data_IF_386654213495
#
_entry.id   IF_386654213495
#
_cell.length_a   1.000
_cell.length_b   1.000
_cell.length_c   1.000
_cell.angle_alpha   90.00
_cell.angle_beta   90.00
_cell.angle_gamma   90.00
#
_symmetry.space_group_name_H-M   'P 1'
#
loop_
_entity.id
_entity.type
_entity.pdbx_description
1 polymer ?
#
# COMPACT_ATOMS: atom_id res chain seq x y z
N UNK A 1 40.33 -10.95 -24.10
CA UNK A 1 40.38 -11.33 -25.45
C UNK A 1 39.11 -11.84 -25.84
N UNK A 2 38.10 -11.91 -26.63
CA UNK A 2 36.66 -12.55 -26.59
C UNK A 2 36.83 -13.20 -27.73
N UNK A 3 35.69 -13.61 -28.03
CA UNK A 3 34.36 -14.19 -29.25
C UNK A 3 33.47 -13.39 -29.08
N UNK A 4 32.69 -12.55 -29.75
CA UNK A 4 32.39 -12.98 -31.21
C UNK A 4 31.07 -13.65 -31.68
N UNK A 5 30.26 -13.90 -31.50
CA UNK A 5 28.98 -13.81 -32.44
C UNK A 5 27.94 -13.15 -32.67
N UNK A 6 28.15 -12.75 -34.33
CA UNK A 6 26.98 -11.93 -34.82
C UNK A 6 26.60 -12.68 -36.03
N UNK A 7 25.17 -12.44 -36.01
CA UNK A 7 24.44 -12.91 -37.52
C UNK A 7 22.98 -12.39 -37.09
N UNK A 8 22.12 -11.18 -37.64
CA UNK A 8 21.32 -11.25 -37.71
C UNK A 8 20.19 -11.77 -38.87
N UNK A 9 19.40 -12.05 -39.26
CA UNK A 9 18.80 -11.92 -40.79
C UNK A 9 17.36 -11.28 -40.00
N UNK A 10 16.57 -10.66 -40.71
CA UNK A 10 15.45 -10.12 -41.73
C UNK A 10 15.59 -10.58 -42.68
N UNK A 11 14.09 -10.48 -43.55
CA UNK A 11 13.85 -9.81 -44.24
C UNK A 11 12.18 -9.95 -44.97
N UNK A 12 11.57 -8.19 -44.54
CA UNK A 12 10.65 -7.67 -46.00
C UNK A 12 9.09 -7.97 -45.51
N UNK A 13 8.26 -6.98 -45.66
CA UNK A 13 7.34 -6.74 -46.77
C UNK A 13 6.55 -6.93 -47.91
N UNK A 14 5.03 -6.86 -47.64
CA UNK A 14 4.09 -6.76 -49.02
C UNK A 14 3.33 -5.70 -48.45
N UNK A 15 3.67 -4.91 -49.79
CA UNK A 15 2.33 -3.70 -49.37
C UNK A 15 1.76 -3.59 -50.56
N UNK A 16 0.50 -3.80 -51.03
CA UNK A 16 -0.48 -2.78 -52.14
C UNK A 16 -1.20 -2.30 -51.60
N UNK A 17 -1.87 -0.84 -51.92
CA UNK A 17 -2.71 -0.29 -52.71
C UNK A 17 -3.94 -0.74 -53.34
N UNK A 18 -4.85 0.34 -53.28
CA UNK A 18 -5.20 1.44 -53.84
C UNK A 18 -6.92 1.87 -53.50
N UNK A 19 -7.32 2.84 -53.71
CA UNK A 19 -8.27 3.57 -54.38
C UNK A 19 -8.99 4.41 -53.57
N UNK A 20 -8.85 5.61 -54.13
CA UNK A 20 -9.54 7.12 -54.13
C UNK A 20 -10.74 6.95 -53.98
N UNK A 21 -11.57 7.78 -53.73
CA UNK A 21 -13.33 8.32 -54.48
C UNK A 21 -12.61 10.25 -53.76
N UNK A 22 -12.85 10.71 -54.76
CA UNK A 22 -13.10 12.10 -54.33
C UNK A 22 -14.51 13.11 -55.46
N UNK A 23 -15.37 13.62 -55.00
CA UNK A 23 -16.32 14.96 -55.48
C UNK A 23 -16.94 15.78 -54.36
N UNK A 24 -16.39 16.77 -54.93
CA UNK A 24 -16.48 17.68 -54.90
C UNK A 24 -17.87 18.22 -55.42
N UNK A 25 -19.34 18.66 -54.83
CA UNK A 25 -20.13 19.47 -55.56
C UNK A 25 -20.71 21.00 -54.53
N UNK A 26 -20.34 21.97 -55.29
CA UNK A 26 -20.96 23.05 -55.20
C UNK A 26 -22.55 23.31 -54.64
N UNK A 27 -22.77 24.29 -53.91
CA UNK A 27 -23.96 25.29 -54.86
C UNK A 27 -24.79 25.96 -53.47
N UNK A 28 -24.72 27.28 -53.38
CA UNK A 28 -25.43 28.62 -53.07
C UNK A 28 -26.60 28.46 -52.11
N UNK A 29 -27.23 28.87 -51.36
CA UNK A 29 -27.87 30.37 -51.30
C UNK A 29 -28.57 30.53 -50.27
N UNK A 30 -28.36 31.97 -49.58
CA UNK A 30 -29.35 33.41 -48.93
C UNK A 30 -29.17 33.71 -47.65
N UNK A 31 -28.54 34.40 -47.43
CA UNK A 31 -29.04 35.16 -46.13
C UNK A 31 -29.87 35.12 -45.14
N UNK A 32 -29.97 35.25 -43.93
CA UNK A 32 -30.98 36.18 -43.09
C UNK A 32 -29.87 36.60 -41.59
N UNK A 33 -30.14 38.12 -41.90
CA UNK A 33 -30.04 38.96 -40.70
C UNK A 33 -29.86 38.89 -38.79
N UNK A 34 -29.07 39.52 -38.08
CA UNK A 34 -29.12 39.22 -36.78
C UNK A 34 -28.41 39.30 -35.72
N UNK A 35 -27.95 40.62 -35.90
CA UNK A 35 -26.56 40.97 -34.42
C UNK A 35 -27.15 40.40 -33.30
N UNK A 36 -26.42 39.56 -32.28
CA UNK A 36 -26.36 40.13 -30.89
C UNK A 36 -24.60 39.70 -30.67
N UNK A 37 -24.98 40.98 -29.55
CA UNK A 37 -23.43 41.14 -28.69
C UNK A 37 -22.95 39.76 -28.31
N UNK A 38 -21.51 39.41 -28.23
CA UNK A 38 -20.71 38.33 -28.12
C UNK A 38 -19.93 39.31 -27.13
N UNK A 39 -21.02 38.42 -25.58
CA UNK A 39 -20.43 38.95 -24.19
C UNK A 39 -18.91 37.90 -24.19
N UNK A 40 -17.64 39.21 -24.55
CA UNK A 40 -16.22 38.10 -24.34
C UNK A 40 -16.41 38.12 -22.37
N UNK A 41 -16.42 36.11 -22.31
CA UNK A 41 -16.14 35.97 -21.20
C UNK A 41 -14.53 35.87 -21.09
N UNK A 42 -14.37 36.84 -20.17
CA UNK A 42 -13.10 36.97 -19.90
C UNK A 42 -12.58 35.18 -19.52
N UNK A 43 -11.78 34.77 -20.07
CA UNK A 43 -11.03 34.13 -19.51
C UNK A 43 -10.29 33.83 -18.57
N UNK A 44 -10.44 32.73 -17.35
CA UNK A 44 -10.34 32.90 -15.67
C UNK A 44 -8.96 33.24 -16.13
N UNK A 45 -7.98 34.33 -15.76
CA UNK A 45 -6.43 34.28 -15.73
C UNK A 45 -6.05 33.19 -15.15
N UNK A 46 -5.11 32.75 -15.24
CA UNK A 46 -4.17 31.25 -14.74
C UNK A 46 -3.84 31.83 -13.52
N UNK A 47 -4.77 31.59 -11.99
CA UNK A 47 -4.60 31.63 -11.07
C UNK A 47 -3.05 30.82 -10.71
N UNK A 48 -2.25 32.13 -10.39
CA UNK A 48 -1.00 31.51 -9.89
C UNK A 48 -0.75 30.50 -8.99
N UNK A 49 0.03 29.05 -9.07
CA UNK A 49 0.03 27.68 -8.17
C UNK A 49 0.57 28.31 -7.40
N UNK A 50 -0.54 28.01 -5.63
CA UNK A 50 0.60 28.13 -4.65
C UNK A 50 2.04 27.52 -4.41
N UNK A 51 2.99 28.23 -4.22
CA UNK A 51 4.38 27.89 -4.32
C UNK A 51 4.74 27.23 -2.78
N UNK A 52 3.39 26.93 -1.77
CA UNK A 52 3.80 25.81 -0.56
C UNK A 52 2.71 25.12 -0.21
N UNK A 53 2.74 23.88 -0.12
CA UNK A 53 1.83 23.39 0.22
C UNK A 53 1.69 23.19 2.18
N UNK A 54 0.81 23.43 2.77
CA UNK A 54 0.85 23.42 4.06
C UNK A 54 -0.38 22.69 4.83
N UNK A 55 0.04 21.50 6.20
CA UNK A 55 -0.73 20.42 6.16
C UNK A 55 -0.46 20.78 8.19
N UNK A 56 -1.37 20.03 8.22
CA UNK A 56 -2.06 19.91 9.78
C UNK A 56 -2.08 18.58 9.96
N UNK A 57 -1.48 17.98 10.63
CA UNK A 57 -1.86 16.39 10.84
C UNK A 57 -2.78 16.09 12.31
N UNK A 58 -3.91 15.59 12.00
CA UNK A 58 -5.02 15.49 12.99
C UNK A 58 -4.69 14.48 14.08
N UNK A 59 -3.88 13.59 13.22
CA UNK A 59 -3.19 12.20 14.45
C UNK A 59 -1.75 12.40 14.40
N UNK A 60 -1.08 13.33 14.58
CA UNK A 60 0.27 13.01 15.14
C UNK A 60 1.31 12.16 15.02
N UNK A 61 0.85 11.75 16.32
CA UNK A 61 1.11 10.15 16.96
C UNK A 61 1.03 9.24 16.12
N UNK A 62 0.09 9.16 15.19
CA UNK A 62 -0.18 7.77 14.33
C UNK A 62 0.56 7.87 13.29
N UNK A 63 0.96 9.31 12.76
CA UNK A 63 1.90 9.01 12.03
C UNK A 63 3.40 8.85 11.73
N UNK A 64 3.83 9.83 13.21
CA UNK A 64 4.93 9.54 14.19
C UNK A 64 5.14 7.65 13.61
N UNK A 65 4.20 7.01 14.45
CA UNK A 65 4.53 5.59 14.69
C UNK A 65 4.77 4.82 13.11
N UNK A 66 3.13 5.31 12.31
CA UNK A 66 4.00 4.57 10.79
C UNK A 66 5.18 5.10 10.44
N UNK A 67 5.54 6.31 9.94
CA UNK A 67 7.09 6.78 9.80
C UNK A 67 7.99 5.87 10.26
N UNK A 68 8.20 5.89 12.02
CA UNK A 68 8.74 4.81 12.47
C UNK A 68 9.08 3.27 12.21
N UNK A 69 8.05 2.62 11.74
CA UNK A 69 7.69 1.68 11.18
C UNK A 69 8.25 0.84 9.87
N UNK A 70 7.65 2.10 8.95
CA UNK A 70 8.32 2.37 7.83
C UNK A 70 9.74 2.42 7.74
N UNK A 71 10.23 2.94 8.24
CA UNK A 71 11.88 3.70 9.05
C UNK A 71 12.63 2.20 8.89
N UNK A 72 12.12 1.09 9.05
CA UNK A 72 12.89 -0.30 9.40
C UNK A 72 12.69 -0.92 7.68
N UNK A 73 12.33 -0.64 6.89
CA UNK A 73 11.80 -1.08 5.71
C UNK A 73 12.86 -0.52 4.44
N UNK A 74 12.56 0.87 4.62
CA UNK A 74 13.64 1.45 3.41
C UNK A 74 13.64 2.88 4.39
N UNK A 75 15.08 3.62 3.72
CA UNK A 75 15.49 5.15 4.02
C UNK A 75 15.09 5.89 3.22
N UNK A 76 14.43 5.86 1.98
CA UNK A 76 14.21 7.39 1.01
C UNK A 76 13.02 6.65 0.21
N UNK A 77 11.73 7.36 0.93
CA UNK A 77 10.26 7.16 0.15
C UNK A 77 10.10 8.54 -0.61
N UNK A 78 8.71 8.77 -1.73
CA UNK A 78 8.00 9.92 -2.09
C UNK A 78 6.80 9.78 -0.99
N UNK A 79 6.64 10.51 -0.53
CA UNK A 79 5.31 11.45 -0.36
C UNK A 79 4.67 12.24 -1.08
N UNK A 80 3.19 11.14 -1.62
CA UNK A 80 2.73 11.51 -2.37
C UNK A 80 1.78 11.85 -1.87
N UNK A 81 0.77 13.72 -2.36
CA UNK A 81 0.48 14.60 -1.72
C UNK A 81 -0.75 14.46 -2.69
N UNK A 82 -2.18 14.37 -2.51
CA UNK A 82 -3.15 15.27 -3.58
C UNK A 82 -4.20 15.44 -2.92
N UNK A 83 -5.34 16.44 -3.22
CA UNK A 83 -6.52 17.32 -2.59
C UNK A 83 -7.39 16.21 -1.51
N UNK A 84 -7.03 14.74 -1.56
CA UNK A 84 -8.10 13.33 -0.73
C UNK A 84 -7.03 13.06 -0.32
N UNK A 85 -5.65 12.70 -0.95
CA UNK A 85 -4.81 11.44 0.40
C UNK A 85 -3.76 11.67 0.52
N UNK A 86 -2.84 11.57 1.17
CA UNK A 86 -1.40 11.38 1.65
C UNK A 86 -0.93 9.80 1.34
N UNK A 87 -0.45 9.70 0.44
CA UNK A 87 0.06 8.27 0.12
C UNK A 87 2.37 7.80 0.12
N UNK A 88 2.08 7.03 0.77
CA UNK A 88 3.32 6.44 0.67
C UNK A 88 3.58 5.02 -0.14
N UNK A 89 3.48 4.76 -0.92
CA UNK A 89 4.00 3.44 -1.48
C UNK A 89 5.91 3.16 -1.96
N UNK A 90 6.17 2.42 -1.04
CA UNK A 90 7.55 1.81 -1.55
C UNK A 90 7.50 0.06 -1.55
N UNK A 91 8.65 0.00 -2.22
CA UNK A 91 9.31 -1.81 -1.57
C UNK A 91 10.70 -1.32 -0.90
N UNK A 92 11.20 -2.24 0.13
CA UNK A 92 11.90 -2.54 0.75
C UNK A 92 13.24 -2.43 -0.02
N UNK A 93 14.75 -2.38 0.37
CA UNK A 93 15.25 -2.83 0.23
C UNK A 93 15.74 -3.91 -0.48
N UNK A 94 15.57 -5.24 -0.06
CA UNK A 94 15.29 -6.26 -0.24
C UNK A 94 14.47 -6.77 -1.37
N UNK A 95 13.67 -5.75 -2.10
CA UNK A 95 12.74 -5.87 -2.59
C UNK A 95 11.64 -7.30 -2.66
N UNK A 96 11.27 -7.94 -1.41
CA UNK A 96 11.01 -8.61 -0.46
C UNK A 96 9.05 -8.04 0.13
N UNK A 97 9.20 -6.90 0.47
CA UNK A 97 8.56 -6.33 1.14
C UNK A 97 7.73 -4.61 0.44
N UNK A 98 6.35 -5.11 -0.78
CA UNK A 98 6.03 -4.00 -0.81
C UNK A 98 5.15 -3.51 0.21
N UNK A 99 5.29 -1.99 0.33
CA UNK A 99 3.99 -1.30 1.60
C UNK A 99 3.38 0.01 0.76
N UNK A 100 2.24 -0.05 1.18
CA UNK A 100 1.47 1.15 1.24
C UNK A 100 0.82 2.27 2.39
N UNK A 101 1.16 3.49 2.84
CA UNK A 101 0.45 3.71 3.43
C UNK A 101 -0.41 5.15 3.17
N UNK A 102 -1.78 5.15 3.02
CA UNK A 102 -2.72 5.74 2.63
C UNK A 102 -3.31 6.37 3.95
N UNK A 103 -3.12 7.96 4.26
CA UNK A 103 -3.91 8.87 4.66
C UNK A 103 -4.97 9.26 4.19
N UNK A 104 -6.36 9.79 4.70
CA UNK A 104 -7.15 10.38 4.34
C UNK A 104 -7.31 12.21 4.59
N UNK A 105 -7.15 12.64 3.64
CA UNK A 105 -7.98 14.70 4.04
C UNK A 105 -8.69 14.54 4.86
N UNK A 106 -8.80 15.77 5.57
CA UNK A 106 -10.05 15.61 6.50
C UNK A 106 -10.10 14.63 7.98
N UNK A 107 -9.75 13.65 7.11
CA UNK A 107 -9.94 12.96 8.88
C UNK A 107 -8.28 12.85 9.14
N UNK A 108 -7.78 12.34 8.51
CA UNK A 108 -6.10 12.19 9.20
C UNK A 108 -4.81 12.84 8.98
N UNK A 109 -5.26 14.24 8.44
CA UNK A 109 -4.82 15.78 7.60
C UNK A 109 -5.46 16.45 7.59
N UNK A 110 -5.43 17.87 7.66
CA UNK A 110 -6.24 19.15 6.99
C UNK A 110 -4.90 19.78 6.33
N UNK A 111 -5.74 20.13 4.83
CA UNK A 111 -5.02 21.37 4.37
C UNK A 111 -5.14 23.16 4.82
N UNK A 112 -3.78 23.14 5.15
CA UNK A 112 -4.35 25.22 5.72
C UNK A 112 -3.57 26.22 4.69
N UNK A 113 -4.31 27.12 4.95
CA UNK A 113 -3.90 28.49 3.93
C UNK A 113 -2.90 28.90 5.01
N UNK A 114 -1.75 29.02 4.23
CA UNK A 114 -0.43 29.49 5.12
C UNK A 114 -0.75 31.49 5.52
N UNK A 115 -1.75 31.54 4.69
CA UNK A 115 -1.78 32.90 5.45
C UNK A 115 -2.39 33.25 7.06
N UNK A 116 -3.59 31.89 6.98
CA UNK A 116 -4.57 32.25 8.48
C UNK A 116 -3.57 30.80 9.43
N UNK A 117 -2.29 30.20 8.94
CA UNK A 117 -1.57 29.24 9.77
C UNK A 117 -0.93 29.85 10.99
N UNK A 118 -0.12 30.96 9.96
CA UNK A 118 1.00 32.53 10.77
C UNK A 118 0.43 33.48 11.71
N UNK A 119 -1.02 33.48 10.99
CA UNK A 119 -1.78 34.81 11.97
C UNK A 119 -1.77 34.65 13.19
N UNK A 120 -0.91 35.26 14.22
CA UNK A 120 -0.75 35.08 15.31
C UNK A 120 -2.41 35.59 16.56
N UNK A 121 -3.39 35.53 15.49
CA UNK A 121 -4.77 35.75 16.50
C UNK A 121 -5.07 34.43 17.44
N UNK A 122 -4.97 35.22 18.07
CA UNK A 122 -5.40 34.41 19.84
C UNK A 122 -6.74 34.31 19.04
N UNK A 123 -7.48 32.64 19.33
CA UNK A 123 -8.23 32.05 19.77
C UNK A 123 -9.60 32.44 18.22
N UNK A 124 -9.09 31.66 16.85
CA UNK A 124 -9.98 31.37 16.30
C UNK A 124 -10.27 29.68 16.59
N UNK A 125 -11.87 29.67 17.20
CA UNK A 125 -12.59 28.49 17.58
C UNK A 125 -12.38 27.88 16.19
N UNK A 126 -11.52 26.67 15.89
CA UNK A 126 -11.75 25.40 15.50
C UNK A 126 -12.94 25.10 14.62
N UNK A 127 -13.73 26.62 14.05
CA UNK A 127 -14.45 25.93 12.53
C UNK A 127 -13.98 25.70 11.54
N UNK A 128 -13.62 24.02 11.88
CA UNK A 128 -13.85 23.36 10.54
C UNK A 128 -14.59 24.02 9.69
N UNK A 129 -14.17 24.39 8.53
CA UNK A 129 -15.01 24.19 7.22
C UNK A 129 -15.67 22.81 6.95
N UNK A 130 -16.39 22.59 8.13
CA UNK A 130 -17.66 21.27 8.07
C UNK A 130 -18.16 21.48 6.43
N UNK A 131 -17.59 22.02 5.56
CA UNK A 131 -18.50 21.81 4.25
C UNK A 131 -17.40 20.71 3.48
N UNK A 132 -18.59 19.87 3.28
CA UNK A 132 -18.36 18.66 2.10
C UNK A 132 -17.43 18.95 0.78
N UNK A 133 -17.49 19.96 0.66
CA UNK A 133 -17.09 20.67 -0.80
C UNK A 133 -15.18 21.30 0.02
N UNK A 134 -14.50 20.59 -0.92
CA UNK A 134 -13.46 21.12 -0.76
C UNK A 134 -13.15 22.36 -1.39
N UNK A 135 -12.30 24.06 -0.50
CA UNK A 135 -12.68 25.20 -0.52
C UNK A 135 -12.44 24.95 -2.11
N UNK A 136 -12.39 25.68 -3.06
CA UNK A 136 -12.26 25.97 -4.67
C UNK A 136 -10.75 26.30 -4.93
N UNK A 137 -10.01 26.40 -3.74
CA UNK A 137 -8.62 26.97 -3.66
C UNK A 137 -7.51 25.58 -3.86
N UNK A 138 -8.40 24.15 -3.48
CA UNK A 138 -7.80 23.11 -3.59
C UNK A 138 -8.03 22.07 -5.13
N UNK A 139 -9.40 22.59 -5.60
CA UNK A 139 -9.86 21.95 -6.93
C UNK A 139 -9.04 21.79 -8.29
N UNK A 140 -7.41 22.54 -7.84
CA UNK A 140 -6.20 22.75 -8.87
C UNK A 140 -4.86 22.38 -8.70
N UNK A 141 -5.18 21.61 -7.25
CA UNK A 141 -3.66 21.41 -6.77
C UNK A 141 -3.55 20.12 -7.30
N UNK A 142 -2.20 19.92 -8.04
CA UNK A 142 -1.53 19.04 -8.64
C UNK A 142 -1.13 17.79 -7.70
N UNK A 143 -1.02 16.53 -8.13
CA UNK A 143 -0.48 15.82 -7.19
C UNK A 143 1.11 16.24 -6.86
N UNK A 144 1.65 16.09 -5.82
CA UNK A 144 2.98 16.64 -5.06
C UNK A 144 3.66 15.31 -4.76
N UNK A 145 4.88 15.07 -4.86
CA UNK A 145 5.77 14.09 -5.03
C UNK A 145 6.95 14.67 -4.00
N UNK A 146 7.53 14.25 -3.22
CA UNK A 146 8.11 14.55 -2.39
C UNK A 146 9.14 13.74 -1.80
N UNK A 147 10.23 14.07 -2.10
CA UNK A 147 11.19 12.39 -1.52
C UNK A 147 11.79 13.48 -0.08
N UNK A 148 12.10 11.53 0.95
CA UNK A 148 12.00 11.73 2.25
C UNK A 148 12.61 11.11 2.37
N UNK A 149 13.64 11.26 3.58
CA UNK A 149 14.75 10.19 4.56
C UNK A 149 13.77 10.03 5.55
N UNK A 150 13.22 8.80 5.89
CA UNK A 150 12.52 8.09 6.84
C UNK A 150 12.92 8.00 8.18
N UNK A 151 14.46 7.65 8.15
CA UNK A 151 15.24 7.62 9.66
C UNK A 151 14.76 8.92 9.93
N UNK A 152 15.66 10.27 8.87
CA UNK A 152 15.24 11.58 9.32
C UNK A 152 13.89 12.13 9.70
N UNK A 153 13.09 11.74 8.98
CA UNK A 153 11.44 11.81 9.22
C UNK A 153 11.15 11.43 10.83
N UNK A 154 11.52 10.09 10.93
CA UNK A 154 11.08 9.17 12.31
C UNK A 154 12.11 9.85 13.67
N UNK A 155 13.40 10.76 13.29
CA UNK A 155 14.05 10.94 14.29
C UNK A 155 13.22 12.67 15.05
N UNK A 156 13.47 13.04 13.73
CA UNK A 156 12.68 14.48 13.72
C UNK A 156 10.79 14.20 14.56
N UNK A 157 10.10 13.45 14.42
CA UNK A 157 8.57 13.40 15.11
C UNK A 157 8.83 12.47 16.03
N UNK A 158 9.89 11.71 16.67
CA UNK A 158 9.98 10.98 17.93
C UNK A 158 9.54 11.73 19.72
N UNK A 159 9.32 11.11 20.12
CA UNK A 159 8.23 11.80 21.50
C UNK A 159 7.37 12.34 21.32
N UNK A 160 6.48 12.27 20.32
CA UNK A 160 5.27 13.02 20.00
C UNK A 160 3.99 12.51 20.86
N UNK A 161 3.12 13.05 21.47
CA UNK A 161 1.90 13.02 22.52
C UNK A 161 0.40 12.95 21.58
N UNK A 162 -0.49 12.54 21.95
CA UNK A 162 -1.83 12.41 21.92
C UNK A 162 -2.04 14.38 21.70
N UNK A 163 -1.54 14.67 22.73
CA UNK A 163 -2.11 16.30 22.69
C UNK A 163 -1.02 17.55 21.94
N UNK A 164 -0.34 16.85 21.80
CA UNK A 164 0.84 17.76 20.45
C UNK A 164 0.25 18.12 19.08
N UNK A 165 0.93 19.28 18.47
CA UNK A 165 0.35 19.31 17.34
C UNK A 165 1.62 19.36 16.22
N UNK A 166 0.89 19.15 14.89
CA UNK A 166 2.07 18.88 14.07
C UNK A 166 1.65 19.41 12.50
N UNK A 167 2.65 20.35 12.12
CA UNK A 167 2.27 21.17 10.80
C UNK A 167 3.64 21.01 9.85
N UNK A 168 3.69 20.07 8.89
CA UNK A 168 4.01 20.29 7.70
C UNK A 168 4.01 21.43 6.49
N UNK A 169 5.54 22.41 6.32
CA UNK A 169 5.29 22.40 5.33
C UNK A 169 6.39 22.44 4.50
N UNK A 170 5.48 22.46 2.73
CA UNK A 170 6.22 21.67 1.52
C UNK A 170 6.68 23.01 1.02
N UNK A 171 7.84 23.24 0.21
CA UNK A 171 7.81 24.28 -1.24
C UNK A 171 7.54 23.38 -2.27
N UNK A 172 6.64 23.88 -3.06
CA UNK A 172 6.16 23.27 -4.46
C UNK A 172 6.50 23.90 -5.56
N UNK A 173 7.47 25.07 -5.56
CA UNK A 173 8.29 25.81 -6.52
C UNK A 173 8.91 24.68 -7.75
N UNK A 174 7.83 24.87 -8.37
CA UNK A 174 8.75 24.48 -10.09
C UNK A 174 9.68 24.00 -10.40
N UNK A 175 10.57 25.21 -10.31
CA UNK A 175 11.49 25.54 -10.70
C UNK A 175 12.65 24.63 -10.27
N UNK A 176 12.50 24.21 -9.16
CA UNK A 176 13.13 23.43 -8.18
C UNK A 176 13.01 21.94 -8.59
N UNK A 177 11.98 21.48 -8.79
CA UNK A 177 11.82 19.92 -9.43
C UNK A 177 12.15 19.68 -10.39
N UNK A 178 11.91 20.54 -11.55
CA UNK A 178 12.49 20.55 -13.02
C UNK A 178 13.39 20.49 -13.23
N UNK A 179 14.23 21.44 -12.70
CA UNK A 179 15.66 22.24 -13.21
C UNK A 179 17.03 20.80 -12.98
N UNK A 180 16.83 20.16 -12.39
CA UNK A 180 17.71 19.06 -11.89
C UNK A 180 17.33 18.12 -13.44
N UNK A 181 16.67 18.38 -14.06
CA UNK A 181 16.98 17.08 -15.44
C UNK A 181 17.86 17.73 -16.48
N UNK A 182 18.14 19.19 -16.16
CA UNK A 182 18.30 19.95 -17.84
C UNK A 182 20.12 20.59 -17.23
N UNK A 183 20.36 20.54 -15.64
CA UNK A 183 21.73 21.17 -15.58
C UNK A 183 23.27 20.52 -15.72
N UNK A 184 22.99 20.15 -17.00
CA UNK A 184 24.59 19.59 -17.81
C UNK A 184 25.09 21.03 -18.56
N UNK A 185 24.17 21.85 -18.86
CA UNK A 185 24.90 22.48 -20.24
C UNK A 185 24.80 24.78 -20.56
N UNK A 186 24.19 24.79 -19.08
CA UNK A 186 24.59 26.17 -19.30
C UNK A 186 25.10 27.14 -17.56
N UNK A 187 26.31 27.81 -18.33
CA UNK A 187 26.59 28.99 -17.92
C UNK A 187 25.87 30.13 -17.95
N UNK A 188 25.24 30.41 -16.61
CA UNK A 188 24.25 31.58 -16.36
C UNK A 188 23.95 31.28 -14.88
N UNK A 189 24.61 32.72 -14.09
CA UNK A 189 24.69 33.34 -12.80
C UNK A 189 24.51 32.50 -11.39
N UNK A 190 24.89 32.92 -10.67
CA UNK A 190 24.85 32.99 -9.29
C UNK A 190 23.56 33.06 -8.52
N UNK A 191 22.53 32.55 -8.81
CA UNK A 191 21.37 32.76 -8.18
C UNK A 191 21.77 31.29 -6.90
N UNK A 192 21.84 31.61 -6.14
CA UNK A 192 22.03 30.75 -4.62
C UNK A 192 20.86 29.47 -4.56
N UNK A 193 20.83 28.58 -5.36
CA UNK A 193 20.28 27.31 -5.51
C UNK A 193 19.70 27.08 -3.41
N UNK A 194 18.78 27.50 -3.28
CA UNK A 194 18.48 26.57 -1.87
C UNK A 194 17.75 25.66 -2.59
N UNK A 195 18.36 24.27 -1.88
CA UNK A 195 17.75 23.05 -2.04
C UNK A 195 16.33 23.14 -1.36
N UNK A 196 15.69 22.13 -1.95
CA UNK A 196 14.30 22.33 -1.52
C UNK A 196 14.05 21.65 -0.31
N UNK A 197 13.36 22.57 0.81
CA UNK A 197 13.19 22.00 2.29
C UNK A 197 12.08 22.00 2.38
N UNK A 198 12.19 21.24 3.63
CA UNK A 198 10.56 20.41 4.19
C UNK A 198 10.74 21.18 5.76
N UNK A 199 9.83 22.11 5.84
CA UNK A 199 9.40 22.54 7.33
C UNK A 199 8.41 21.97 8.19
N UNK A 200 9.33 21.43 9.64
CA UNK A 200 8.22 20.47 10.53
C UNK A 200 8.27 21.38 11.63
N UNK A 201 6.96 21.65 12.12
CA UNK A 201 6.62 22.27 12.98
C UNK A 201 5.63 21.65 13.95
N UNK A 202 6.58 21.37 15.12
CA UNK A 202 5.71 20.54 16.64
C UNK A 202 5.40 21.57 17.63
N UNK A 203 3.92 21.69 17.98
CA UNK A 203 3.88 22.30 19.08
C UNK A 203 3.34 21.56 20.39
N UNK A 204 4.33 21.25 21.18
CA UNK A 204 3.92 20.58 22.74
C UNK A 204 3.60 20.99 23.40
N UNK A 205 2.04 20.79 23.86
CA UNK A 205 1.06 20.83 25.08
C UNK A 205 1.85 21.16 26.39
N UNK A 206 2.74 20.25 26.89
CA UNK A 206 2.87 20.18 27.98
C UNK A 206 4.73 19.79 28.33
N UNK A 207 6.04 20.66 28.32
CA UNK A 207 5.61 22.22 28.43
C UNK A 207 4.95 22.19 27.42
N UNK A 208 4.74 23.90 27.06
CA UNK A 208 4.44 23.91 26.20
C UNK A 208 5.53 25.15 25.04
N UNK A 209 5.71 24.44 24.65
CA UNK A 209 6.95 24.49 23.44
C UNK A 209 6.41 24.35 22.11
N UNK A 210 7.48 25.07 21.19
CA UNK A 210 7.31 24.85 19.94
C UNK A 210 8.79 24.76 19.39
N UNK A 211 8.92 23.64 18.33
CA UNK A 211 10.02 23.01 18.09
C UNK A 211 9.32 22.84 15.92
N UNK A 212 10.80 24.20 15.60
CA UNK A 212 10.47 24.02 14.29
C UNK A 212 12.14 23.23 13.65
N UNK A 213 11.81 22.00 12.64
CA UNK A 213 13.16 21.07 11.81
C UNK A 213 12.69 21.57 10.61
N UNK A 214 14.32 21.25 10.14
CA UNK A 214 14.50 21.91 8.66
C UNK A 214 14.96 20.27 8.45
N UNK A 215 13.94 19.72 7.38
CA UNK A 215 14.84 18.51 6.68
C UNK A 215 14.57 18.97 5.36
N UNK A 216 15.93 18.79 4.73
CA UNK A 216 16.51 18.45 3.16
C UNK A 216 15.39 17.79 2.51
N UNK A 217 14.69 17.92 1.43
CA UNK A 217 14.32 16.56 0.26
C UNK A 217 15.21 16.22 -0.17
N UNK A 218 14.80 15.18 -0.92
CA UNK A 218 15.80 14.46 -1.70
C UNK A 218 14.77 13.67 -2.76
N UNK A 219 16.12 13.63 -3.95
CA UNK A 219 15.58 12.85 -5.53
C UNK A 219 15.85 11.79 -5.36
N UNK A 220 14.85 11.29 -5.51
CA UNK A 220 14.96 9.65 -5.87
C UNK A 220 14.50 8.93 -7.54
N UNK A 221 15.45 8.75 -7.45
CA UNK A 221 15.77 8.21 -9.28
C UNK A 221 15.59 6.68 -8.75
N UNK A 222 13.97 6.23 -9.07
CA UNK A 222 13.58 5.09 -9.09
C UNK A 222 12.78 5.50 -10.31
N UNK A 223 13.63 4.38 -11.16
CA UNK A 223 13.67 4.10 -12.27
C UNK A 223 12.34 2.71 -12.42
N UNK A 224 12.24 2.34 -11.23
CA UNK A 224 11.90 0.69 -10.82
C UNK A 224 10.48 1.05 -9.84
N UNK A 225 9.75 2.15 -10.00
CA UNK A 225 8.77 2.35 -8.58
C UNK A 225 7.70 2.64 -9.82
N UNK A 226 7.62 1.69 -11.14
CA UNK A 226 7.01 1.49 -12.01
C UNK A 226 5.30 1.18 -11.25
N UNK A 227 4.54 1.41 -10.88
CA UNK A 227 3.01 1.07 -10.40
C UNK A 227 2.87 -0.31 -10.09
N UNK A 228 3.63 -0.72 -8.94
CA UNK A 228 2.74 -1.92 -8.71
C UNK A 228 1.73 -1.94 -8.33
N UNK A 229 0.43 -2.71 -9.53
CA UNK A 229 -0.99 -2.36 -9.51
C UNK A 229 -1.07 -3.52 -8.24
N UNK A 230 -1.08 -2.68 -7.12
CA UNK A 230 -2.25 -4.23 -6.03
C UNK A 230 -3.30 -4.41 -6.40
N UNK A 231 -3.70 -4.48 -7.68
CA UNK A 231 -5.24 -5.10 -7.82
C UNK A 231 -5.78 -6.17 -8.21
N UNK A 232 -4.36 -6.95 -8.91
CA UNK A 232 -4.33 -8.25 -8.94
C UNK A 232 -4.24 -9.27 -7.77
N UNK A 233 -3.90 -8.71 -6.91
CA UNK A 233 -3.45 -9.36 -5.66
C UNK A 233 -5.22 -9.70 -4.61
N UNK A 234 -6.27 -8.87 -4.48
CA UNK A 234 -7.31 -9.27 -3.90
C UNK A 234 -7.78 -10.44 -4.57
N UNK A 235 -7.43 -10.82 -5.89
CA UNK A 235 -8.54 -11.52 -6.72
C UNK A 235 -7.65 -13.24 -6.48
N UNK A 236 -6.73 -12.90 -5.88
CA UNK A 236 -5.90 -14.40 -5.54
C UNK A 236 -5.96 -14.65 -4.78
N UNK A 237 -6.64 -13.94 -3.45
CA UNK A 237 -6.34 -13.86 -1.78
C UNK A 237 -7.62 -15.29 -1.64
N UNK A 238 -7.49 -16.48 -1.07
CA UNK A 238 -8.10 -17.60 -0.80
C UNK A 238 -8.52 -17.38 0.47
N UNK A 239 -7.85 -17.22 1.56
CA UNK A 239 -7.90 -17.17 3.22
C UNK A 239 -7.71 -15.99 3.66
N UNK A 240 -8.87 -14.81 4.32
CA UNK A 240 -8.88 -13.52 5.25
C UNK A 240 -8.52 -14.01 6.40
N UNK A 241 -7.80 -13.67 7.55
CA UNK A 241 -7.98 -13.78 8.74
C UNK A 241 -7.54 -12.48 9.73
N UNK A 242 -8.82 -12.17 9.73
CA UNK A 242 -9.22 -10.83 11.27
C UNK A 242 -8.48 -11.49 12.13
N UNK A 243 -7.65 -10.73 12.85
CA UNK A 243 -7.22 -10.98 14.58
C UNK A 243 -6.89 -9.84 15.10
N UNK A 244 -6.83 -9.67 16.50
CA UNK A 244 -6.23 -8.59 17.32
C UNK A 244 -4.53 -8.46 16.86
N UNK A 245 -3.50 -7.09 16.57
CA UNK A 245 -2.25 -7.08 16.48
C UNK A 245 -2.18 -7.39 17.91
N UNK A 246 -2.38 -7.51 18.94
CA UNK A 246 -1.73 -7.60 20.04
C UNK A 246 -1.62 -9.65 20.21
N UNK A 247 -2.53 -10.05 19.84
CA UNK A 247 -2.59 -11.91 19.31
C UNK A 247 -1.27 -12.03 18.33
N UNK A 248 -1.73 -11.23 17.11
CA UNK A 248 -0.19 -11.91 16.29
C UNK A 248 0.89 -10.93 17.05
N UNK A 249 1.45 -10.40 17.85
CA UNK A 249 2.56 -9.55 18.32
C UNK A 249 2.94 -10.28 19.41
N UNK A 250 1.77 -11.77 20.13
CA UNK A 250 2.21 -12.38 21.34
C UNK A 250 2.59 -13.88 20.28
N UNK A 251 2.04 -14.04 19.72
CA UNK A 251 3.10 -15.11 18.38
C UNK A 251 4.11 -14.89 18.06
N UNK A 252 4.16 -13.80 17.10
CA UNK A 252 5.67 -13.32 16.99
C UNK A 252 6.38 -13.51 18.34
N UNK A 253 6.25 -12.85 19.32
CA UNK A 253 6.94 -12.65 20.80
C UNK A 253 7.17 -13.99 20.74
N UNK A 254 6.66 -15.17 20.64
CA UNK A 254 6.40 -16.55 21.47
C UNK A 254 7.56 -17.46 20.57
N UNK A 255 7.34 -17.66 19.27
CA UNK A 255 7.89 -18.41 18.38
C UNK A 255 9.27 -17.67 18.32
N UNK A 256 9.74 -16.22 18.42
CA UNK A 256 11.05 -15.56 18.58
C UNK A 256 12.05 -17.03 19.48
N UNK A 257 11.56 -17.20 20.33
CA UNK A 257 12.23 -18.05 21.28
C UNK A 257 13.06 -19.12 20.59
N UNK A 258 12.29 -19.72 19.20
CA UNK A 258 12.98 -20.66 18.59
C UNK A 258 13.70 -20.06 17.93
N UNK A 259 14.10 -18.76 17.43
CA UNK A 259 15.28 -18.27 16.86
C UNK A 259 15.49 -18.82 15.66
N UNK A 260 13.98 -19.41 15.07
CA UNK A 260 13.88 -19.53 13.43
C UNK A 260 13.93 -18.27 12.49
N UNK A 261 14.51 -18.47 11.16
CA UNK A 261 14.64 -17.57 10.02
C UNK A 261 13.25 -17.72 9.45
N UNK A 262 12.68 -18.54 9.24
CA UNK A 262 11.45 -18.79 8.42
C UNK A 262 10.39 -18.92 9.40
N UNK A 263 9.13 -18.12 9.21
CA UNK A 263 7.84 -18.71 9.47
C UNK A 263 6.86 -19.53 8.82
N UNK A 264 6.91 -20.53 8.94
CA UNK A 264 5.37 -21.19 7.82
C UNK A 264 4.17 -20.54 8.40
N UNK A 265 3.47 -20.10 7.58
CA UNK A 265 1.97 -20.22 7.72
C UNK A 265 0.87 -20.97 7.28
N UNK A 266 -0.03 -22.02 7.28
CA UNK A 266 -0.63 -23.40 6.91
C UNK A 266 -2.45 -22.79 7.53
N UNK A 267 -3.05 -22.61 6.41
CA UNK A 267 -4.02 -22.98 6.73
C UNK A 267 -4.50 -24.07 6.65
N UNK A 268 -5.62 -24.80 7.27
CA UNK A 268 -5.68 -26.29 7.00
C UNK A 268 -7.26 -26.39 7.45
N UNK A 269 -8.02 -27.06 6.73
CA UNK A 269 -9.16 -26.92 6.82
C UNK A 269 -9.91 -28.76 6.82
N UNK A 270 -10.61 -28.99 7.99
CA UNK A 270 -10.82 -30.90 8.05
C UNK A 270 -12.46 -30.97 6.99
N UNK A 271 -11.84 -31.81 6.21
CA UNK A 271 -13.55 -32.13 4.83
C UNK A 271 -13.98 -33.41 5.99
N UNK A 272 -14.85 -33.07 6.74
CA UNK A 272 -16.02 -33.86 7.29
C UNK A 272 -16.72 -34.77 6.25
N UNK A 273 -16.56 -35.63 6.13
CA UNK A 273 -17.08 -36.72 4.95
C UNK A 273 -18.56 -36.63 5.58
N UNK A 274 -19.39 -35.65 5.65
CA UNK A 274 -21.04 -36.20 6.26
C UNK A 274 -22.35 -35.95 5.32
N UNK A 275 -23.50 -36.70 5.60
CA UNK A 275 -24.49 -36.89 4.52
C UNK A 275 -25.22 -35.81 4.19
N UNK A 276 -25.83 -35.94 2.85
CA UNK A 276 -27.37 -35.28 2.67
C UNK A 276 -27.93 -33.57 2.84
N UNK A 277 -26.96 -33.24 3.58
CA UNK A 277 -27.32 -31.39 3.92
C UNK A 277 -26.61 -30.50 3.77
N UNK A 278 -26.62 -30.60 1.98
CA UNK A 278 -26.24 -29.60 1.44
C UNK A 278 -26.02 -27.65 1.78
N UNK A 279 -27.18 -27.22 2.37
CA UNK A 279 -27.96 -26.11 2.94
C UNK A 279 -26.80 -25.78 4.26
N UNK A 280 -25.73 -26.20 4.65
CA UNK A 280 -24.99 -25.62 5.85
C UNK A 280 -23.10 -25.91 5.68
N UNK A 281 -23.30 -26.36 4.08
CA UNK A 281 -21.55 -26.18 3.95
C UNK A 281 -20.72 -25.24 4.41
N UNK A 282 -21.05 -23.92 3.83
CA UNK A 282 -20.68 -22.77 4.17
C UNK A 282 -20.35 -22.48 5.51
N UNK A 283 -21.16 -23.06 6.43
CA UNK A 283 -20.57 -22.65 7.72
C UNK A 283 -19.95 -23.57 8.79
N UNK A 284 -19.85 -24.87 8.16
CA UNK A 284 -19.00 -26.43 8.48
C UNK A 284 -17.66 -25.65 7.84
N UNK A 285 -17.76 -25.37 6.22
CA UNK A 285 -16.23 -25.03 6.27
C UNK A 285 -15.17 -24.32 6.86
N UNK A 286 -15.87 -22.69 7.13
CA UNK A 286 -15.34 -21.58 8.25
C UNK A 286 -15.22 -22.11 10.03
N UNK A 287 -16.24 -22.95 9.88
CA UNK A 287 -16.02 -23.72 11.41
C UNK A 287 -14.60 -24.67 11.35
N UNK A 288 -14.22 -25.41 10.59
CA UNK A 288 -13.25 -26.68 10.13
C UNK A 288 -11.86 -25.90 10.06
N UNK A 289 -11.98 -24.47 9.58
CA UNK A 289 -10.54 -23.61 9.17
C UNK A 289 -10.05 -23.39 10.75
N UNK A 290 -8.66 -23.80 10.38
CA UNK A 290 -7.18 -23.99 11.69
C UNK A 290 -5.89 -22.93 10.96
N UNK A 291 -5.74 -22.16 11.71
CA UNK A 291 -4.11 -21.49 11.07
C UNK A 291 -2.78 -22.01 12.13
N UNK A 292 -2.20 -22.42 11.03
CA UNK A 292 -1.17 -22.71 12.19
C UNK A 292 0.25 -21.79 11.69
N UNK A 293 0.88 -21.33 12.52
CA UNK A 293 2.31 -20.51 12.57
C UNK A 293 3.32 -21.42 12.73
N UNK A 294 4.03 -22.07 12.40
CA UNK A 294 5.59 -22.96 12.22
C UNK A 294 6.53 -22.35 12.27
N UNK A 295 7.84 -22.43 13.27
CA UNK A 295 9.18 -21.96 12.45
C UNK A 295 10.08 -23.07 13.81
N UNK A 296 10.93 -23.37 12.25
CA UNK A 296 12.06 -24.50 13.09
C UNK A 296 13.74 -23.78 13.04
N UNK A 297 13.93 -24.31 13.79
CA UNK A 297 16.02 -24.20 13.63
C UNK A 297 16.56 -25.89 14.08
N UNK A 298 17.67 -25.96 13.53
CA UNK A 298 18.33 -27.43 14.76
C UNK A 298 17.75 -28.18 15.30
N UNK A 299 16.58 -28.65 14.69
CA UNK A 299 15.65 -29.81 15.21
C UNK A 299 14.48 -29.41 16.05
N UNK A 300 14.45 -28.09 16.40
CA UNK A 300 13.75 -27.43 17.34
C UNK A 300 12.47 -26.81 16.32
N UNK A 301 11.52 -27.76 16.55
CA UNK A 301 10.31 -26.81 15.76
C UNK A 301 9.29 -26.18 17.12
N UNK A 302 8.92 -25.50 16.84
CA UNK A 302 7.49 -24.76 18.03
C UNK A 302 6.28 -24.53 16.73
N UNK A 303 5.31 -24.75 16.84
CA UNK A 303 3.93 -24.41 16.45
C UNK A 303 2.77 -23.67 17.29
N UNK A 304 2.07 -22.56 16.70
CA UNK A 304 1.49 -22.07 17.66
C UNK A 304 -0.42 -22.73 16.53
N UNK A 305 -0.98 -23.24 17.17
CA UNK A 305 -2.38 -23.47 16.22
C UNK A 305 -3.28 -22.21 16.78
N UNK A 306 -4.10 -21.55 15.69
CA UNK A 306 -5.14 -20.93 16.22
C UNK A 306 -6.35 -21.20 15.50
N UNK A 307 -7.68 -21.49 16.40
CA UNK A 307 -8.94 -22.16 15.64
C UNK A 307 -9.89 -21.07 16.01
N UNK A 308 -11.16 -21.18 15.22
CA UNK A 308 -11.72 -20.13 14.60
C UNK A 308 -12.73 -20.00 15.52
N UNK A 309 -12.88 -18.74 16.62
CA UNK A 309 -13.59 -18.54 17.57
C UNK A 309 -15.12 -17.83 17.01
N UNK A 310 -16.12 -18.42 16.99
CA UNK A 310 -17.47 -18.06 16.49
C UNK A 310 -18.35 -17.03 18.00
N UNK A 311 -17.35 -17.05 18.89
CA UNK A 311 -18.10 -16.60 20.02
C UNK A 311 -18.53 -15.01 20.30
N UNK A 312 -18.04 -14.24 19.08
CA UNK A 312 -18.62 -12.56 19.32
C UNK A 312 -17.88 -11.63 20.39
N UNK A 313 -16.55 -12.14 21.03
CA UNK A 313 -16.39 -11.34 21.68
C UNK A 313 -14.91 -10.45 21.07
N UNK A 314 -15.07 -9.29 21.85
CA UNK A 314 -13.96 -8.50 20.30
C UNK A 314 -12.71 -8.47 20.69
N UNK A 315 -12.09 -9.88 20.67
CA UNK A 315 -10.79 -10.74 20.73
C UNK A 315 -11.13 -12.03 20.13
N UNK A 316 -11.78 -11.99 19.28
CA UNK A 316 -12.12 -13.03 18.63
C UNK A 316 -11.38 -13.03 17.24
N UNK A 317 -10.92 -14.24 16.39
CA UNK A 317 -9.99 -14.19 15.60
C UNK A 317 -11.13 -14.53 14.35
N UNK A 318 -11.32 -14.28 13.18
CA UNK A 318 -12.25 -14.78 12.20
C UNK A 318 -11.11 -15.27 11.36
N UNK A 319 -11.55 -16.53 10.94
CA UNK A 319 -10.88 -17.26 10.09
C UNK A 319 -11.91 -17.64 8.78
N UNK A 320 -11.55 -16.89 7.59
CA UNK A 320 -12.84 -17.37 6.56
C UNK A 320 -12.07 -17.37 5.13
N UNK A 321 -12.63 -18.25 3.89
CA UNK A 321 -12.49 -18.39 2.95
C UNK A 321 -12.76 -17.01 2.17
N UNK A 322 -12.67 -16.45 1.01
CA UNK A 322 -13.12 -15.59 0.36
C UNK A 322 -13.79 -16.09 -0.43
N UNK A 323 -15.33 -15.43 -0.70
CA UNK A 323 -16.13 -15.66 -1.82
C UNK A 323 -16.17 -16.16 -3.40
N UNK A 324 -14.78 -15.78 -4.14
CA UNK A 324 -14.45 -16.64 -5.36
C UNK A 324 -13.91 -17.78 -4.98
N UNK A 325 -12.93 -17.67 -3.88
CA UNK A 325 -12.67 -19.88 -3.36
C UNK A 325 -13.30 -20.52 -3.05
N UNK A 326 -14.46 -19.49 -2.06
CA UNK A 326 -15.59 -20.84 -1.06
C UNK A 326 -16.20 -21.29 -2.72
N UNK A 327 -16.32 -20.60 -3.39
CA UNK A 327 -17.66 -21.00 -4.84
C UNK A 327 -16.79 -21.67 -5.43
N UNK A 328 -15.64 -21.86 -5.31
CA UNK A 328 -14.73 -22.40 -6.43
C UNK A 328 -14.63 -24.04 -5.42
N UNK A 329 -14.55 -23.97 -4.39
CA UNK A 329 -14.65 -25.31 -2.79
C UNK A 329 -15.53 -25.70 -3.92
N UNK A 330 -16.90 -25.23 -3.35
CA UNK A 330 -18.91 -25.91 -3.15
C UNK A 330 -18.36 -26.52 -4.43
N UNK A 331 -17.79 -26.01 -5.87
CA UNK A 331 -18.17 -26.63 -6.95
C UNK A 331 -17.57 -28.09 -7.32
N UNK A 332 -16.00 -27.78 -6.25
CA UNK A 332 -15.45 -29.18 -6.57
C UNK A 332 -16.47 -30.09 -6.09
N UNK A 333 -16.66 -29.98 -4.78
CA UNK A 333 -17.03 -30.74 -3.87
C UNK A 333 -18.36 -31.63 -4.47
N UNK A 334 -19.13 -31.00 -5.16
CA UNK A 334 -20.88 -31.45 -5.61
C UNK A 334 -19.94 -32.69 -7.09
N UNK A 335 -19.10 -32.69 -7.46
CA UNK A 335 -19.04 -33.06 -8.56
C UNK A 335 -18.39 -34.51 -8.07
N UNK A 336 -17.48 -34.80 -7.40
CA UNK A 336 -17.05 -35.95 -6.50
C UNK A 336 -18.21 -37.04 -6.01
N UNK A 337 -19.02 -36.71 -5.48
CA UNK A 337 -20.12 -37.51 -4.72
C UNK A 337 -21.01 -38.21 -5.69
N UNK A 338 -20.41 -38.82 -7.22
CA UNK A 338 -21.13 -39.70 -7.69
C UNK A 338 -20.19 -40.68 -7.86
N UNK A 339 -19.50 -40.86 -6.97
CA UNK A 339 -18.72 -42.10 -7.63
C UNK A 339 -18.70 -43.21 -6.04
N UNK A 340 -19.35 -43.81 -6.14
CA UNK A 340 -19.97 -45.18 -5.32
C UNK A 340 -18.60 -45.97 -5.32
N UNK A 341 -18.04 -45.79 -3.89
CA UNK A 341 -16.72 -47.00 -3.72
C UNK A 341 -16.65 -46.72 -2.33
N UNK A 342 -17.30 -47.52 -1.35
CA UNK A 342 -17.32 -47.28 -0.40
C UNK A 342 -16.04 -47.98 0.31
N UNK A 343 -15.20 -47.98 1.14
CA UNK A 343 -14.25 -47.69 2.37
C UNK A 343 -13.29 -47.18 1.99
N UNK A 344 -13.11 -45.90 2.82
CA UNK A 344 -11.42 -45.52 2.92
C UNK A 344 -11.38 -44.58 4.89
N UNK A 345 -11.37 -45.47 5.67
CA UNK A 345 -10.88 -44.79 6.77
C UNK A 345 -9.55 -44.34 6.83
N UNK A 346 -9.96 -42.73 7.16
CA UNK A 346 -8.40 -41.46 7.13
C UNK A 346 -8.91 -40.45 6.85
N UNK A 347 -9.08 -39.53 8.04
CA UNK A 347 -9.11 -38.91 8.23
C UNK A 347 -7.93 -37.56 7.65
N UNK A 348 -8.04 -37.47 6.55
CA UNK A 348 -7.21 -36.60 5.51
C UNK A 348 -7.36 -35.18 6.04
N UNK A 349 -6.74 -34.48 7.15
CA UNK A 349 -6.98 -32.89 7.04
C UNK A 349 -6.13 -32.42 5.72
N UNK A 350 -7.16 -32.02 4.81
CA UNK A 350 -6.45 -31.12 3.63
C UNK A 350 -5.73 -30.18 4.06
N UNK A 351 -4.25 -30.50 3.89
CA UNK A 351 -3.80 -28.84 3.92
C UNK A 351 -3.93 -27.88 2.86
N UNK A 352 -4.91 -26.80 2.63
CA UNK A 352 -5.29 -25.92 2.10
C UNK A 352 -4.00 -25.02 1.24
N UNK A 353 -3.40 -24.75 1.84
CA UNK A 353 -2.36 -23.42 1.92
C UNK A 353 -1.06 -23.83 3.13
N UNK A 354 0.19 -23.58 2.18
CA UNK A 354 1.22 -23.57 2.81
C UNK A 354 2.58 -22.71 2.29
N UNK A 355 3.04 -21.59 2.60
CA UNK A 355 3.40 -20.67 2.26
C UNK A 355 4.83 -20.56 3.40
N UNK A 356 5.93 -20.23 3.10
CA UNK A 356 7.02 -19.77 4.22
C UNK A 356 7.45 -18.47 3.99
N UNK A 357 7.90 -17.21 4.99
CA UNK A 357 7.62 -16.00 5.01
C UNK A 357 8.70 -15.80 5.86
N UNK A 358 9.78 -14.55 5.52
CA UNK A 358 10.63 -14.22 6.75
C UNK A 358 10.10 -13.73 8.12
N UNK A 359 10.74 -14.21 9.08
CA UNK A 359 10.85 -14.25 10.31
C UNK A 359 11.04 -12.82 10.94
N UNK A 360 12.05 -12.68 10.15
CA UNK A 360 12.10 -11.54 10.64
C UNK A 360 11.45 -10.19 10.10
N UNK A 361 10.65 -10.42 9.10
CA UNK A 361 10.09 -9.01 8.41
C UNK A 361 8.69 -9.18 9.21
N UNK A 362 8.43 -10.10 9.45
CA UNK A 362 6.74 -10.30 10.28
C UNK A 362 6.97 -9.90 11.73
N UNK A 363 8.34 -10.13 12.33
CA UNK A 363 8.72 -9.48 13.79
C UNK A 363 8.13 -7.94 13.26
N UNK A 364 8.99 -7.27 12.36
CA UNK A 364 8.55 -5.55 12.22
C UNK A 364 7.47 -5.58 12.12
N UNK A 365 6.55 -6.43 11.42
CA UNK A 365 4.99 -5.94 11.24
C UNK A 365 4.78 -5.97 12.46
N UNK A 366 4.79 -7.38 13.48
CA UNK A 366 4.03 -7.13 15.15
C UNK A 366 4.09 -6.02 15.45
N UNK A 367 5.74 -5.14 15.36
CA UNK A 367 5.34 -3.69 16.34
C UNK A 367 4.27 -2.77 15.76
N UNK A 368 3.44 -3.21 14.70
CA UNK A 368 2.09 -2.61 14.26
C UNK A 368 1.48 -2.35 15.28
N UNK A 369 1.43 -3.33 16.28
CA UNK A 369 0.03 -3.01 16.71
C UNK A 369 -0.13 -1.55 17.74
N UNK A 370 0.73 -0.77 17.58
CA UNK A 370 0.69 0.49 18.07
C UNK A 370 0.15 1.66 17.22
N UNK A 371 -0.54 0.98 16.11
CA UNK A 371 -1.19 1.85 14.90
C UNK A 371 -2.62 1.16 14.75
N UNK A 372 -2.66 0.08 15.15
CA UNK A 372 -3.87 -0.97 14.78
C UNK A 372 -4.05 -1.38 15.71
N UNK A 373 -5.42 -1.70 15.89
CA UNK A 373 -5.72 -2.69 16.79
C UNK A 373 -6.36 -3.83 16.68
N UNK A 374 -6.42 -3.89 15.14
CA UNK A 374 -7.07 -5.04 14.64
C UNK A 374 -5.94 -4.98 13.27
N UNK A 375 -5.95 -6.40 12.76
CA UNK A 375 -5.26 -6.87 11.59
C UNK A 375 -5.87 -7.68 10.73
N UNK A 376 -6.07 -7.87 9.32
CA UNK A 376 -5.97 -8.29 8.36
C UNK A 376 -5.21 -9.16 7.35
N UNK A 377 -5.27 -10.40 7.63
CA UNK A 377 -4.51 -11.05 7.09
C UNK A 377 -4.93 -11.69 6.03
N UNK A 378 -4.06 -11.61 4.37
CA UNK A 378 -4.68 -12.05 3.50
C UNK A 378 -3.85 -13.17 2.59
N UNK A 379 -4.07 -14.68 2.82
CA UNK A 379 -3.52 -15.67 2.53
C UNK A 379 -3.93 -16.22 1.38
N UNK A 380 -3.06 -16.30 0.04
CA UNK A 380 -3.10 -17.01 -1.06
C UNK A 380 -1.80 -18.27 -1.45
N UNK A 381 -1.99 -19.16 -2.57
CA UNK A 381 -1.40 -20.15 -2.48
C UNK A 381 -0.12 -19.89 -3.00
N UNK A 382 1.15 -20.04 -2.79
CA UNK A 382 2.13 -19.60 -3.34
C UNK A 382 2.49 -18.15 -3.95
N UNK A 383 1.67 -16.69 -3.04
CA UNK A 383 1.37 -15.66 -3.54
C UNK A 383 1.74 -15.53 -2.19
N UNK A 384 2.31 -13.52 -1.95
CA UNK A 384 2.66 -12.37 -1.33
C UNK A 384 1.27 -12.64 -0.27
N UNK A 385 2.28 -12.44 1.44
CA UNK A 385 1.27 -12.34 2.50
C UNK A 385 1.05 -11.19 2.12
N UNK A 386 -0.60 -10.71 2.05
CA UNK A 386 -0.97 -9.38 2.47
C UNK A 386 -1.26 -8.78 4.02
N UNK A 387 -1.23 -8.45 4.14
CA UNK A 387 -1.11 -7.50 6.02
C UNK A 387 -1.57 -6.45 5.85
N UNK A 388 -2.77 -6.20 5.93
CA UNK A 388 -3.74 -4.84 6.61
C UNK A 388 -3.69 -4.10 7.78
N UNK A 389 -3.52 -2.99 8.04
CA UNK A 389 -4.07 -2.45 9.30
C UNK A 389 -5.11 -1.17 9.20
N UNK A 390 -6.00 -1.33 9.23
CA UNK A 390 -6.86 -0.17 9.30
C UNK A 390 -6.01 0.50 10.01
N UNK A 391 -6.15 2.20 9.69
CA UNK A 391 -6.26 3.09 10.83
C UNK A 391 -7.63 3.48 11.40
N UNK A 392 -7.89 3.79 12.73
CA UNK A 392 -8.79 4.23 13.23
C UNK A 392 -9.40 5.65 12.84
N UNK A 393 -11.24 4.93 12.85
CA UNK A 393 -12.32 6.56 12.42
C UNK A 393 -11.90 6.18 10.53
N UNK A 394 -11.93 5.65 9.39
CA UNK A 394 -11.03 5.84 8.57
C UNK A 394 -10.13 7.01 8.52
N UNK A 395 -9.42 7.18 9.45
CA UNK A 395 -8.01 8.05 8.86
C UNK A 395 -7.40 7.43 7.43
N UNK A 396 -7.35 6.48 7.48
CA UNK A 396 -6.70 5.55 6.04
C UNK A 396 -6.58 4.03 6.48
N UNK A 397 -4.97 3.57 5.61
CA UNK A 397 -4.93 2.19 5.81
C UNK A 397 -3.83 2.28 5.63
N UNK A 398 -3.05 0.88 6.11
CA UNK A 398 -1.56 0.74 6.23
C UNK A 398 -1.25 -1.26 5.63
N UNK A 399 -0.57 -1.00 4.57
CA UNK A 399 -0.58 -2.13 3.98
C UNK A 399 0.93 -2.97 3.36
N UNK A 400 0.78 -4.51 3.82
CA UNK A 400 2.40 -4.91 3.42
C UNK A 400 2.00 -6.04 2.50
N UNK A 401 2.82 -6.06 1.39
CA UNK A 401 2.55 -7.54 0.60
C UNK A 401 4.35 -8.21 0.88
N UNK A 402 4.34 -9.57 1.10
CA UNK A 402 5.54 -10.10 2.05
C UNK A 402 5.87 -11.25 0.44
N UNK A 403 6.83 -10.95 -0.24
CA UNK A 403 7.11 -12.35 -0.70
C UNK A 403 7.48 -13.38 -0.50
N UNK A 404 6.68 -14.83 -0.34
CA UNK A 404 7.07 -15.97 0.18
C UNK A 404 8.47 -16.60 -0.05
N UNK A 405 8.79 -17.45 0.78
CA UNK A 405 10.27 -18.65 0.56
C UNK A 405 9.65 -19.48 -0.84
N UNK A 406 10.19 -19.12 -1.76
CA UNK A 406 9.77 -20.10 -2.93
C UNK A 406 10.30 -21.32 -2.47
N UNK A 407 9.25 -22.82 -2.36
CA UNK A 407 10.16 -24.11 -2.10
C UNK A 407 11.12 -24.40 -3.39
N UNK A 408 12.57 -24.71 -3.22
CA UNK A 408 13.28 -25.12 -4.18
C UNK A 408 13.13 -26.29 -4.52
N UNK A 409 12.20 -27.01 -3.67
CA UNK A 409 12.55 -28.97 -3.79
C UNK A 409 11.41 -29.66 -5.32
N UNK A 410 11.31 -28.47 -5.95
CA UNK A 410 11.14 -28.63 -7.66
C UNK A 410 11.89 -29.07 -8.41
N UNK A 411 13.26 -28.38 -8.22
CA UNK A 411 14.10 -28.49 -8.91
C UNK A 411 14.94 -30.20 -8.38
N UNK A 412 14.56 -31.24 -8.82
CA UNK A 412 14.99 -32.10 -8.92
C UNK A 412 16.49 -31.84 -9.59
N UNK A 413 17.51 -32.34 -8.90
CA UNK A 413 18.95 -32.87 -8.98
C UNK A 413 18.89 -33.64 -9.53
N UNK A 414 18.54 -33.76 -11.15
CA UNK A 414 18.85 -34.98 -11.69
C UNK A 414 20.46 -35.49 -11.34
N UNK A 415 20.21 -36.77 -11.09
CA UNK A 415 21.35 -37.57 -10.58
C UNK A 415 22.27 -37.00 -11.68
N UNK A 416 23.71 -36.74 -11.10
CA UNK A 416 24.90 -37.21 -11.22
C UNK A 416 25.23 -38.13 -10.94
N UNK A 417 24.76 -39.36 -11.81
CA UNK A 417 25.18 -40.74 -11.69
C UNK A 417 26.01 -40.44 -13.11
N UNK A 418 27.62 -40.47 -12.78
CA UNK A 418 28.66 -41.32 -13.43
C UNK A 418 28.24 -42.09 -14.58
N UNK A 419 28.69 -40.82 -15.59
CA UNK A 419 30.10 -41.72 -16.12
C UNK A 419 31.29 -40.85 -17.24
#
# INVERSE_FOLDING_TARGET
>A
MPPLFDQGFAPKDTSFLNSSHNSNINQRSKRIVGNNHKFNKKQPLPTARPSYLYLQMNHPVLFSRAIELLSQFTDLVYLQMNPQRLLIQAVDSTKVVLYELTMREGKAFSYLDPALAFSNSKKTNSAMLKSPFLPPLFQGVPEVQIGVNLKILAHSLKGLKAEDELFMLFNTDDEVTNRIDQDVNSNQNNKVIQDPEIRLTVKKKNPNRVFTFTVSQFIINDHELETFEIEQFDEQVQVEVLMSTNCFSQIMHDLSQVKGERLEVQVCHDLMKRSDACHDLRNTLNDSLRLFFRTAKECVEASIEVQNSFMGHEEDMIISFTEPYLKQLISQQCVDTNSNNDEYEGLTSATTISNEYSFRILSILSKASKISDQMLLQICTNGPLGVLYGLDEGVGSFQFFVAPYLNSNGFSSDSDNEL
#
